data_IF_196510504301
#
_entry.id   IF_196510504301
#
_cell.length_a   1.000
_cell.length_b   1.000
_cell.length_c   1.000
_cell.angle_alpha   90.00
_cell.angle_beta   90.00
_cell.angle_gamma   90.00
#
_symmetry.space_group_name_H-M   'P 1'
#
loop_
_entity.id
_entity.type
_entity.pdbx_description
1 polymer ?
#
# COMPACT_ATOMS: atom_id res chain seq x y z
N UNK A 1 17.24 7.97 5.99
CA UNK A 1 16.03 6.68 5.56
C UNK A 1 16.98 6.05 5.83
N UNK A 2 15.51 4.59 7.01
CA UNK A 2 16.26 3.71 7.62
C UNK A 2 15.52 2.39 6.49
N UNK A 3 16.19 1.27 6.75
CA UNK A 3 15.09 0.06 5.72
C UNK A 3 15.40 -0.90 7.06
N UNK A 4 13.65 -1.38 7.16
CA UNK A 4 13.93 -2.82 7.89
C UNK A 4 13.96 -3.54 6.57
N UNK A 5 14.70 -4.48 6.40
CA UNK A 5 14.51 -5.70 4.98
C UNK A 5 13.62 -6.98 5.32
N UNK A 6 13.31 -6.98 4.58
CA UNK A 6 12.41 -8.94 4.57
C UNK A 6 13.37 -9.82 3.33
N UNK A 7 13.20 -10.99 3.82
CA UNK A 7 13.45 -12.15 3.22
C UNK A 7 13.09 -13.01 3.00
N UNK A 8 13.26 -14.34 2.03
CA UNK A 8 12.09 -15.39 2.79
C UNK A 8 11.70 -15.59 3.94
N UNK A 9 12.90 -15.66 4.42
CA UNK A 9 12.77 -16.30 6.37
C UNK A 9 11.48 -15.33 6.67
N UNK A 10 11.06 -14.35 6.52
CA UNK A 10 9.84 -13.92 6.53
C UNK A 10 8.85 -14.53 6.30
N UNK A 11 8.37 -15.28 5.44
CA UNK A 11 7.25 -16.25 4.90
C UNK A 11 8.00 -17.62 6.00
N UNK A 12 8.61 -17.72 6.33
CA UNK A 12 8.55 -19.19 7.61
C UNK A 12 8.47 -18.33 8.90
N UNK A 13 8.81 -17.27 8.92
CA UNK A 13 8.15 -16.37 10.18
C UNK A 13 6.71 -16.63 10.19
N UNK A 14 6.40 -16.55 9.19
CA UNK A 14 4.67 -16.41 9.23
C UNK A 14 4.08 -17.50 9.80
N UNK A 15 4.69 -18.42 9.29
CA UNK A 15 4.01 -19.79 9.72
C UNK A 15 4.35 -20.29 11.51
N UNK A 16 5.23 -19.96 11.98
CA UNK A 16 5.49 -19.65 13.08
C UNK A 16 4.65 -18.89 14.13
N UNK A 17 4.41 -17.34 13.55
CA UNK A 17 3.51 -16.82 14.17
C UNK A 17 2.41 -17.57 14.24
N UNK A 18 1.56 -18.22 14.23
CA UNK A 18 0.65 -18.89 13.88
C UNK A 18 0.22 -19.85 15.83
N UNK A 19 1.73 -19.91 16.05
CA UNK A 19 1.06 -20.38 17.51
C UNK A 19 1.70 -19.40 18.50
N UNK A 20 1.88 -18.23 17.93
CA UNK A 20 2.61 -17.06 18.81
C UNK A 20 1.66 -16.26 19.53
N UNK A 21 1.76 -16.12 20.97
CA UNK A 21 0.76 -15.02 21.52
C UNK A 21 1.17 -13.92 21.28
N UNK A 22 -0.30 -13.23 20.91
CA UNK A 22 -0.34 -11.54 20.64
C UNK A 22 0.08 -11.92 18.56
N UNK A 23 0.27 -12.55 17.97
CA UNK A 23 0.64 -13.04 16.82
C UNK A 23 0.59 -11.76 15.84
N UNK A 24 -0.96 -10.85 16.04
CA UNK A 24 -1.44 -9.82 15.08
C UNK A 24 -0.47 -8.62 15.51
N UNK A 25 0.26 -8.84 17.01
CA UNK A 25 0.70 -7.66 17.64
C UNK A 25 2.53 -6.91 17.80
N UNK A 26 3.02 -8.11 16.72
CA UNK A 26 4.01 -8.46 17.04
C UNK A 26 5.18 -6.98 16.23
N UNK A 27 4.44 -6.85 15.19
CA UNK A 27 5.20 -5.28 14.60
C UNK A 27 5.03 -4.11 15.16
N UNK A 28 3.58 -4.20 15.38
CA UNK A 28 3.31 -3.06 16.72
C UNK A 28 4.09 -2.78 17.83
N UNK A 29 4.11 -3.97 18.97
CA UNK A 29 5.01 -3.43 19.92
C UNK A 29 6.43 -3.66 19.57
N UNK A 30 6.56 -4.53 18.47
CA UNK A 30 8.66 -3.79 17.67
C UNK A 30 8.90 -2.44 17.68
N UNK A 31 7.98 -2.21 16.92
CA UNK A 31 7.87 -0.39 16.45
C UNK A 31 7.59 0.36 18.03
N UNK A 32 7.20 0.22 18.60
CA UNK A 32 6.75 0.58 20.17
C UNK A 32 8.06 1.18 20.62
N UNK A 33 8.70 -0.51 20.97
CA UNK A 33 9.87 -0.86 22.24
C UNK A 33 11.14 -0.41 21.98
N UNK A 34 11.06 -0.01 20.18
CA UNK A 34 12.39 0.90 19.85
C UNK A 34 12.40 2.25 19.89
N UNK A 35 11.26 2.81 20.09
CA UNK A 35 11.66 4.21 19.66
C UNK A 35 11.63 4.90 18.62
N UNK A 36 11.23 4.26 17.72
CA UNK A 36 11.34 4.71 16.34
C UNK A 36 11.24 6.04 16.18
N UNK A 37 12.41 6.61 15.54
CA UNK A 37 12.90 8.49 15.45
C UNK A 37 12.20 8.47 13.80
N UNK A 38 11.58 8.32 13.59
CA UNK A 38 11.01 8.68 12.20
C UNK A 38 9.57 9.53 11.97
N UNK A 39 9.47 10.48 10.99
CA UNK A 39 8.07 11.34 11.06
C UNK A 39 7.37 10.35 10.27
N UNK A 40 7.83 9.32 9.21
CA UNK A 40 6.99 8.53 8.71
C UNK A 40 7.22 7.10 8.69
N UNK A 41 6.43 5.78 8.65
CA UNK A 41 6.95 4.33 8.77
C UNK A 41 6.16 3.93 7.48
N UNK A 42 6.24 3.74 5.95
CA UNK A 42 5.74 2.96 5.13
C UNK A 42 6.15 1.54 5.67
N UNK A 43 4.93 0.50 5.31
CA UNK A 43 4.82 -0.87 5.84
C UNK A 43 4.40 -1.23 4.62
N UNK A 44 5.68 -2.10 3.64
CA UNK A 44 4.81 -2.99 2.40
C UNK A 44 4.49 -4.28 2.95
N UNK A 45 3.71 -4.45 2.29
CA UNK A 45 2.70 -5.62 2.88
C UNK A 45 2.74 -6.69 1.70
N UNK A 46 2.69 -8.45 1.91
CA UNK A 46 2.79 -9.47 1.01
C UNK A 46 1.28 -9.13 0.51
N UNK A 47 1.27 -9.70 -0.70
CA UNK A 47 -0.55 -10.05 -1.59
C UNK A 47 -1.35 -10.88 -0.97
N UNK A 48 -1.19 -11.65 0.25
CA UNK A 48 -1.94 -12.28 0.78
C UNK A 48 -2.81 -11.59 2.33
N UNK A 49 -3.75 -12.07 2.25
CA UNK A 49 -4.42 -11.72 3.76
C UNK A 49 -3.83 -12.62 4.94
N UNK A 50 -2.85 -12.74 5.08
CA UNK A 50 -2.24 -13.32 6.10
C UNK A 50 -1.93 -12.77 7.16
N UNK A 51 -1.11 -13.38 8.30
CA UNK A 51 -0.50 -12.94 9.46
C UNK A 51 0.45 -11.87 9.41
N UNK A 52 1.32 -11.03 8.10
CA UNK A 52 1.90 -10.56 7.78
C UNK A 52 1.41 -8.85 7.74
N UNK A 53 0.69 -9.37 6.84
CA UNK A 53 -0.89 -7.77 6.38
C UNK A 53 -1.57 -7.55 7.51
N UNK A 54 -1.93 -8.87 8.12
CA UNK A 54 -2.80 -8.49 10.12
C UNK A 54 -1.22 -7.72 10.74
N UNK A 55 -0.61 -7.80 10.59
CA UNK A 55 0.71 -7.18 11.64
C UNK A 55 0.44 -5.69 11.03
N UNK A 56 0.81 -5.57 9.62
CA UNK A 56 0.92 -4.05 9.26
C UNK A 56 -0.19 -3.37 8.90
N UNK A 57 -1.75 -3.71 8.97
CA UNK A 57 -2.66 -3.37 9.21
C UNK A 57 -2.87 -2.61 10.92
N UNK A 58 -2.32 -3.88 11.97
CA UNK A 58 -2.69 -3.33 13.10
C UNK A 58 -1.19 -2.36 13.60
N UNK A 59 -0.21 -2.43 13.10
CA UNK A 59 0.92 -1.46 13.20
C UNK A 59 0.44 0.17 12.77
N UNK A 60 -0.23 -0.23 11.48
CA UNK A 60 -0.29 1.02 10.78
C UNK A 60 -1.42 2.07 11.40
N UNK A 61 -1.12 3.47 11.55
CA UNK A 61 -2.01 4.52 11.47
C UNK A 61 -2.71 4.71 10.30
N UNK A 62 -2.63 4.78 8.76
CA UNK A 62 -3.53 4.63 8.11
C UNK A 62 -2.75 3.80 7.05
N UNK A 63 -4.10 3.52 6.26
CA UNK A 63 -3.82 2.39 4.94
C UNK A 63 -3.87 3.52 3.66
N UNK A 64 -2.87 2.58 2.05
CA UNK A 64 -3.14 3.03 1.42
C UNK A 64 -3.57 2.02 0.54
N UNK A 65 -4.24 1.70 -0.35
CA UNK A 65 -4.66 1.06 -1.13
C UNK A 65 -4.13 1.00 -2.67
N UNK A 66 -3.42 0.47 -3.03
CA UNK A 66 -3.05 0.19 -4.83
C UNK A 66 -4.24 -0.32 -5.32
N UNK A 67 -4.76 0.45 -6.63
CA UNK A 67 -6.00 -0.56 -7.42
C UNK A 67 -5.56 -0.66 -8.64
N UNK A 68 -5.06 -1.59 -9.22
CA UNK A 68 -4.71 -1.92 -10.59
C UNK A 68 -6.05 -1.55 -11.47
N UNK A 69 -6.01 -1.21 -12.23
CA UNK A 69 -7.10 -0.45 -13.10
C UNK A 69 -7.49 -1.82 -14.29
N UNK A 70 -8.00 -3.02 -13.86
CA UNK A 70 -8.03 -4.13 -14.83
C UNK A 70 -9.68 -4.79 -14.16
N UNK A 71 -9.91 -5.40 -14.94
CA UNK A 71 -11.49 -6.37 -14.39
C UNK A 71 -12.16 -6.61 -13.50
N UNK A 72 -11.18 -6.80 -12.77
CA UNK A 72 -11.29 -7.44 -11.70
C UNK A 72 -11.12 -6.65 -10.17
N UNK A 73 -10.85 -5.63 -10.59
CA UNK A 73 -10.35 -4.27 -9.32
C UNK A 73 -11.51 -4.52 -7.94
N UNK A 74 -12.59 -4.21 -8.80
CA UNK A 74 -13.69 -4.14 -7.70
C UNK A 74 -13.97 -4.91 -6.79
N UNK A 75 -13.58 -6.69 -7.59
CA UNK A 75 -13.89 -7.23 -6.24
C UNK A 75 -13.13 -7.38 -5.08
N UNK A 76 -11.76 -7.08 -5.86
CA UNK A 76 -10.43 -7.13 -5.08
C UNK A 76 -10.73 -6.04 -3.87
N UNK A 77 -10.84 -4.85 -4.42
CA UNK A 77 -11.30 -3.92 -3.35
C UNK A 77 -12.11 -3.84 -2.38
N UNK A 78 -13.37 -4.87 -2.79
CA UNK A 78 -14.40 -4.71 -1.64
C UNK A 78 -13.73 -5.99 -0.43
N UNK A 79 -13.46 -6.79 -0.92
CA UNK A 79 -12.81 -7.97 0.05
C UNK A 79 -11.66 -7.64 0.65
N UNK A 80 -10.72 -6.73 0.46
CA UNK A 80 -9.67 -5.71 0.97
C UNK A 80 -10.41 -5.19 1.94
N UNK A 81 -11.55 -4.32 1.65
CA UNK A 81 -12.27 -3.29 2.72
C UNK A 81 -12.89 -3.83 3.96
N UNK A 82 -13.52 -5.25 3.67
CA UNK A 82 -14.25 -5.83 5.03
C UNK A 82 -13.02 -6.12 5.96
N UNK A 83 -11.93 -6.49 5.33
CA UNK A 83 -10.82 -6.87 6.11
C UNK A 83 -10.21 -5.99 6.66
N UNK A 84 -10.08 -4.99 6.34
CA UNK A 84 -9.60 -3.53 7.20
C UNK A 84 -10.62 -3.14 7.87
N UNK A 85 -12.06 -3.51 8.11
CA UNK A 85 -12.99 -2.89 8.65
C UNK A 85 -12.92 -3.67 9.63
N UNK A 86 -12.76 -5.09 9.95
CA UNK A 86 -12.78 -6.29 10.90
C UNK A 86 -11.73 -6.13 11.42
N UNK A 87 -10.20 -5.79 11.15
CA UNK A 87 -9.15 -5.04 11.99
C UNK A 87 -9.22 -4.40 12.50
N UNK A 88 -9.99 -2.73 11.84
CA UNK A 88 -10.42 -1.74 12.92
C UNK A 88 -11.17 -1.83 13.80
N UNK A 89 -12.13 -2.87 13.48
CA UNK A 89 -13.00 -2.88 14.86
C UNK A 89 -12.75 -3.53 16.09
N UNK A 90 -11.29 -4.79 15.66
CA UNK A 90 -11.27 -6.00 16.59
C UNK A 90 -9.78 -5.53 17.30
N UNK A 91 -9.03 -5.07 16.49
CA UNK A 91 -7.62 -4.64 16.90
C UNK A 91 -6.82 -3.75 16.71
N UNK A 92 -7.42 -2.73 15.84
CA UNK A 92 -6.33 -1.34 15.70
C UNK A 92 -7.92 -0.40 14.93
N UNK A 93 -8.26 0.01 16.45
CA UNK A 93 -9.92 0.92 16.39
C UNK A 93 -8.96 2.38 15.41
N UNK A 94 -7.78 3.03 15.47
CA UNK A 94 -7.55 3.92 15.69
C UNK A 94 -7.25 3.89 13.47
N UNK A 95 -6.90 2.99 13.06
CA UNK A 95 -6.95 2.68 11.82
C UNK A 95 -7.27 3.80 10.51
N UNK A 96 -7.13 4.25 10.08
CA UNK A 96 -7.67 5.19 8.78
C UNK A 96 -7.41 4.24 7.44
N UNK A 97 -8.11 4.74 6.49
CA UNK A 97 -8.23 4.63 4.91
C UNK A 97 -7.37 6.14 4.58
N UNK A 98 -5.93 5.92 4.24
CA UNK A 98 -5.66 7.22 3.57
C UNK A 98 -6.21 7.55 1.94
N UNK A 99 -6.51 6.54 1.58
CA UNK A 99 -7.09 6.31 0.41
C UNK A 99 -6.93 5.30 -0.58
N UNK A 100 -7.50 5.45 -2.05
CA UNK A 100 -7.36 4.22 -3.09
C UNK A 100 -6.47 4.86 -4.25
N UNK A 101 -4.97 4.42 -4.49
CA UNK A 101 -4.73 4.66 -5.33
C UNK A 101 -4.64 4.05 -6.71
N UNK A 102 -5.41 4.37 -8.21
CA UNK A 102 -5.45 3.81 -9.01
C UNK A 102 -3.89 3.56 -9.81
N UNK A 103 -3.49 2.18 -10.62
CA UNK A 103 -1.81 2.50 -10.39
C UNK A 103 -2.49 0.80 -11.92
N UNK A 104 -1.60 1.28 -12.94
CA UNK A 104 -1.38 0.39 -14.15
C UNK A 104 -2.62 1.64 -14.78
N UNK A 105 -2.58 2.31 -14.71
CA UNK A 105 -3.73 3.37 -15.60
C UNK A 105 -3.25 2.83 -17.24
N UNK A 106 -3.88 2.63 -18.04
CA UNK A 106 -3.77 2.74 -19.50
C UNK A 106 -4.64 4.01 -19.93
N UNK A 107 -4.40 4.92 -20.33
CA UNK A 107 -5.13 6.28 -21.10
C UNK A 107 -5.78 5.39 -22.25
N UNK A 108 -5.20 4.64 -22.93
CA UNK A 108 -5.71 4.35 -24.28
C UNK A 108 -7.00 3.14 -23.74
N UNK A 109 -6.95 2.49 -22.80
CA UNK A 109 -8.20 1.52 -22.75
C UNK A 109 -9.65 2.19 -21.88
N UNK A 110 -10.38 2.34 -22.51
CA UNK A 110 -12.03 2.34 -21.63
C UNK A 110 -11.81 1.74 -20.80
N UNK A 111 -11.81 0.37 -20.36
CA UNK A 111 -11.67 -0.45 -19.12
C UNK A 111 -11.08 0.33 -17.66
N UNK A 112 -9.91 0.87 -18.20
CA UNK A 112 -9.21 1.86 -17.01
C UNK A 112 -10.04 2.98 -16.60
N UNK A 113 -10.40 3.76 -17.76
CA UNK A 113 -11.82 4.40 -17.29
C UNK A 113 -12.68 4.76 -16.66
N UNK A 114 -12.97 3.30 -17.01
CA UNK A 114 -14.13 2.76 -16.60
C UNK A 114 -13.86 2.50 -14.70
N UNK A 115 -12.94 1.58 -14.49
CA UNK A 115 -12.73 1.09 -13.13
C UNK A 115 -12.20 2.75 -12.23
N UNK A 116 -11.36 3.37 -12.73
CA UNK A 116 -11.16 4.33 -12.18
C UNK A 116 -12.74 5.71 -11.74
N UNK A 117 -13.78 6.09 -12.68
CA UNK A 117 -14.87 6.10 -12.45
C UNK A 117 -15.68 5.40 -11.18
N UNK A 118 -15.56 3.92 -11.38
CA UNK A 118 -16.51 3.17 -10.61
C UNK A 118 -15.89 3.18 -9.31
N UNK A 119 -14.70 2.80 -9.26
CA UNK A 119 -13.92 3.55 -7.82
C UNK A 119 -14.30 4.85 -7.35
N UNK A 120 -13.99 6.10 -7.78
CA UNK A 120 -14.63 7.62 -7.46
C UNK A 120 -16.27 7.55 -7.49
N UNK A 121 -17.20 6.74 -8.09
CA UNK A 121 -18.78 6.88 -7.67
C UNK A 121 -18.93 5.72 -6.46
N UNK A 122 -17.95 4.80 -5.95
CA UNK A 122 -18.13 3.91 -4.73
C UNK A 122 -17.40 4.56 -3.10
N UNK A 123 -16.02 4.87 -3.82
CA UNK A 123 -15.24 5.75 -2.64
C UNK A 123 -15.18 7.24 -2.57
N UNK A 124 -15.54 7.99 -3.41
CA UNK A 124 -15.91 9.47 -3.81
C UNK A 124 -14.30 10.22 -3.40
N UNK A 125 -14.19 10.78 -2.47
CA UNK A 125 -12.96 11.69 -2.47
C UNK A 125 -11.59 10.75 -1.88
N UNK A 126 -12.05 9.59 -1.42
CA UNK A 126 -10.85 8.62 -1.17
C UNK A 126 -10.58 8.19 -1.89
N UNK A 127 -10.16 8.14 -3.45
CA UNK A 127 -9.76 8.18 -4.29
C UNK A 127 -8.80 9.15 -4.87
N UNK A 128 -7.54 8.89 -5.11
CA UNK A 128 -6.50 10.06 -5.20
C UNK A 128 -6.76 10.34 -6.47
N UNK A 129 -6.79 11.69 -6.81
CA UNK A 129 -6.36 12.03 -8.55
C UNK A 129 -5.29 12.14 -9.22
N UNK A 130 -4.46 11.24 -8.40
CA UNK A 130 -3.22 11.50 -8.90
C UNK A 130 -3.34 9.75 -9.32
N UNK A 131 -3.01 9.17 -10.79
CA UNK A 131 -2.77 8.07 -11.44
C UNK A 131 -1.55 7.42 -11.46
N UNK A 132 -1.30 6.42 -11.38
CA UNK A 132 0.02 5.34 -12.07
C UNK A 132 0.19 5.18 -13.02
N UNK A 133 0.38 6.08 -13.97
CA UNK A 133 0.10 4.84 -15.59
C UNK A 133 0.83 3.99 -15.67
N UNK A 134 0.53 2.89 -16.41
CA UNK A 134 1.68 1.69 -16.93
C UNK A 134 2.45 2.04 -17.78
N UNK A 135 4.16 1.82 -17.36
CA UNK A 135 5.36 2.12 -18.08
C UNK A 135 6.14 0.96 -18.16
N UNK A 136 6.95 0.93 -19.27
CA UNK A 136 8.01 -0.40 -18.81
C UNK A 136 9.34 0.57 -17.91
N UNK A 137 9.76 1.92 -18.45
CA UNK A 137 10.32 2.75 -16.96
C UNK A 137 10.11 1.96 -15.87
N UNK A 138 9.40 1.39 -15.10
CA UNK A 138 9.21 0.98 -13.68
C UNK A 138 10.08 0.03 -13.77
N UNK A 139 10.17 -0.95 -14.67
CA UNK A 139 11.03 -2.47 -14.33
C UNK A 139 12.48 -2.08 -14.67
N UNK A 140 12.82 -1.03 -16.02
CA UNK A 140 14.36 -0.88 -16.00
C UNK A 140 14.80 0.30 -14.59
N UNK A 141 14.17 0.83 -13.93
CA UNK A 141 14.74 1.34 -12.66
C UNK A 141 15.58 0.07 -11.59
N UNK A 142 14.99 -0.60 -10.94
CA UNK A 142 15.79 -1.46 -10.49
C UNK A 142 16.24 -2.46 -11.25
N UNK A 143 16.47 -2.62 -12.64
CA UNK A 143 17.72 -2.98 -13.20
C UNK A 143 18.66 -2.35 -13.01
N UNK A 144 18.47 -1.02 -13.14
CA UNK A 144 19.86 0.00 -12.79
C UNK A 144 20.11 0.17 -11.06
N UNK A 145 19.49 -0.30 -10.45
CA UNK A 145 19.53 -0.54 -9.17
C UNK A 145 19.25 0.96 -8.55
N UNK A 146 18.13 1.28 -9.03
CA UNK A 146 18.16 2.66 -9.20
C UNK A 146 16.26 2.74 -8.58
N UNK A 147 15.91 4.22 -7.75
CA UNK A 147 14.16 4.06 -8.14
C UNK A 147 13.75 5.03 -9.13
N UNK A 148 12.57 4.16 -9.69
CA UNK A 148 12.26 5.56 -10.23
C UNK A 148 12.27 7.06 -10.55
N UNK A 149 12.82 7.71 -9.34
CA UNK A 149 12.66 8.90 -9.06
C UNK A 149 14.08 9.37 -9.12
N UNK A 150 15.15 9.00 -8.75
CA UNK A 150 16.26 8.92 -9.31
C UNK A 150 17.00 8.21 -10.71
N UNK A 151 15.81 7.53 -11.17
CA UNK A 151 16.83 6.85 -12.87
C UNK A 151 15.80 7.64 -13.93
N UNK A 152 15.03 8.35 -13.90
CA UNK A 152 13.91 9.30 -15.17
C UNK A 152 13.18 10.01 -14.18
N UNK A 153 14.31 11.19 -13.27
CA UNK A 153 12.88 12.03 -13.06
C UNK A 153 11.98 12.75 -13.08
N UNK A 154 12.30 12.98 -14.62
CA UNK A 154 11.26 13.73 -15.14
C UNK A 154 10.13 13.10 -15.72
N UNK A 155 10.22 11.67 -15.94
CA UNK A 155 8.92 10.51 -16.11
C UNK A 155 7.93 10.47 -15.51
N UNK A 156 6.69 10.98 -16.16
CA UNK A 156 5.51 11.12 -15.69
C UNK A 156 5.05 10.22 -14.29
N UNK A 157 5.90 9.25 -14.31
CA UNK A 157 5.76 7.79 -12.76
C UNK A 157 6.28 8.85 -12.29
N UNK A 158 7.58 9.17 -12.04
CA UNK A 158 8.27 10.08 -11.11
C UNK A 158 7.44 11.22 -10.08
N UNK A 159 7.03 11.59 -11.17
CA UNK A 159 6.23 13.21 -11.08
C UNK A 159 5.02 12.98 -9.96
N UNK A 160 4.20 11.83 -10.78
CA UNK A 160 2.89 11.24 -10.29
C UNK A 160 3.37 10.67 -8.73
N UNK A 161 4.29 9.59 -8.29
CA UNK A 161 4.85 9.70 -7.10
C UNK A 161 5.40 10.90 -6.10
N UNK A 162 5.95 11.84 -6.50
CA UNK A 162 6.42 13.00 -5.99
C UNK A 162 5.10 13.85 -5.14
N UNK A 163 4.29 14.18 -6.67
CA UNK A 163 2.60 14.73 -6.05
C UNK A 163 1.79 14.00 -5.31
N UNK A 164 1.61 12.84 -5.15
CA UNK A 164 1.13 11.44 -4.22
C UNK A 164 1.83 11.80 -2.77
N UNK A 165 3.10 12.18 -2.81
CA UNK A 165 3.82 12.19 -1.89
C UNK A 165 3.46 13.24 -1.30
N UNK A 166 3.58 14.94 -1.89
CA UNK A 166 2.90 15.91 -1.56
C UNK A 166 1.85 15.90 -0.65
N UNK A 167 1.02 15.54 -1.53
CA UNK A 167 -0.58 15.17 -0.79
C UNK A 167 -0.73 14.65 0.50
N UNK A 168 -0.01 13.36 0.53
CA UNK A 168 0.33 12.58 1.85
C UNK A 168 0.84 13.34 2.76
N UNK A 169 1.83 14.57 3.03
CA UNK A 169 2.13 15.08 3.65
C UNK A 169 1.94 15.88 3.86
N UNK A 170 0.97 17.15 3.31
CA UNK A 170 -0.13 18.22 3.74
C UNK A 170 -1.10 17.88 4.63
N UNK A 171 -1.75 16.52 4.46
CA UNK A 171 -2.97 16.04 4.97
C UNK A 171 -4.23 16.48 4.39
#
# INVERSE_FOLDING_TARGET
MALAPASVDLAAAEVQLVNAEGRAHRLERALQRNRVPFDFIVIDTPPSLGLLTLNGLVAAGEVLIPVQCHYLAMRGVRALMETIWRVKRRLNPELRLLGLLPTMYDSTSRHSSQVVRELREVFGSRVFDVVIKNSTRFAEAPVANRTLVEYDPDHEGAVAYRKLAEVIANG
#
